data_IF_492405297743
#
_entry.id   IF_492405297743
#
_cell.length_a   1.000
_cell.length_b   1.000
_cell.length_c   1.000
_cell.angle_alpha   90.00
_cell.angle_beta   90.00
_cell.angle_gamma   90.00
#
_symmetry.space_group_name_H-M   'P 1'
#
loop_
_entity.id
_entity.type
_entity.pdbx_description
1 polymer ?
#
# COMPACT_ATOMS: atom_id res chain seq x y z
N UNK A 1 9.95 14.31 2.50
CA UNK A 1 9.18 13.72 3.44
C UNK A 1 10.69 13.85 4.97
N UNK A 2 10.36 13.85 5.76
CA UNK A 2 11.04 14.57 7.23
C UNK A 2 10.71 13.35 8.07
N UNK A 3 11.88 12.50 8.73
CA UNK A 3 11.81 11.48 9.37
C UNK A 3 12.29 11.95 10.86
N UNK A 4 11.50 11.71 11.90
CA UNK A 4 12.30 12.14 13.27
C UNK A 4 12.54 11.04 14.16
N UNK A 5 13.69 10.87 14.33
CA UNK A 5 14.09 9.69 15.58
C UNK A 5 14.50 10.20 16.63
N UNK A 6 13.88 9.36 17.42
CA UNK A 6 14.09 9.49 19.73
C UNK A 6 14.17 7.80 19.66
N UNK A 7 15.16 7.36 20.09
CA UNK A 7 15.37 6.27 21.00
C UNK A 7 15.67 6.52 22.77
N UNK A 8 15.24 6.26 23.60
CA UNK A 8 15.24 5.69 24.89
C UNK A 8 15.74 4.70 25.26
N UNK A 9 16.91 4.32 25.92
CA UNK A 9 17.16 2.75 26.10
C UNK A 9 17.34 3.08 28.40
N UNK A 10 16.68 2.16 28.53
CA UNK A 10 16.26 1.89 30.35
C UNK A 10 16.79 0.46 30.71
N UNK A 11 17.60 0.50 31.33
CA UNK A 11 17.90 -0.91 31.82
C UNK A 11 18.22 -0.73 33.29
N UNK A 12 17.08 -1.40 34.28
CA UNK A 12 17.37 -1.71 35.69
C UNK A 12 17.64 -2.85 35.83
N UNK A 13 18.94 -2.56 36.96
CA UNK A 13 19.88 -3.73 37.14
C UNK A 13 19.47 -4.84 38.58
N UNK A 14 19.41 -5.66 38.95
CA UNK A 14 19.01 -6.45 39.64
C UNK A 14 19.79 -6.06 40.86
N UNK A 15 20.78 -5.12 40.76
CA UNK A 15 21.43 -4.49 42.42
C UNK A 15 20.50 -3.36 42.82
N UNK A 16 19.36 -2.96 41.88
CA UNK A 16 18.23 -2.31 42.24
C UNK A 16 19.28 -0.21 41.36
N UNK A 17 20.11 -0.62 40.34
CA UNK A 17 20.56 0.44 39.99
C UNK A 17 20.01 0.87 38.87
N UNK A 18 19.52 2.08 38.33
CA UNK A 18 18.86 2.54 36.85
C UNK A 18 19.70 3.10 36.12
N UNK A 19 19.85 2.67 34.87
CA UNK A 19 20.18 3.34 33.58
C UNK A 19 19.29 3.71 32.68
N UNK A 20 19.23 5.33 32.61
CA UNK A 20 18.61 5.87 31.27
C UNK A 20 19.19 6.57 30.78
N UNK A 21 19.29 6.31 29.37
CA UNK A 21 19.48 7.50 28.10
C UNK A 21 18.85 7.52 27.57
N UNK A 22 18.99 8.97 26.85
CA UNK A 22 18.01 9.46 25.51
C UNK A 22 19.03 9.79 24.50
N UNK A 23 18.72 9.51 23.34
CA UNK A 23 19.70 9.56 21.95
C UNK A 23 18.77 11.52 22.08
N UNK A 24 19.63 12.37 21.78
CA UNK A 24 18.88 13.58 20.66
C UNK A 24 17.94 13.19 19.46
N UNK A 25 17.25 14.38 19.50
CA UNK A 25 16.24 14.05 18.62
C UNK A 25 16.88 14.46 17.16
N UNK A 26 17.35 13.38 16.55
CA UNK A 26 17.62 13.37 14.91
C UNK A 26 16.85 13.80 13.75
N UNK A 27 16.75 14.57 13.38
CA UNK A 27 15.88 14.91 12.11
C UNK A 27 16.54 14.49 10.41
N UNK A 28 15.86 13.90 9.59
CA UNK A 28 16.81 14.10 8.35
C UNK A 28 15.17 14.48 7.66
N UNK A 29 15.92 15.36 6.28
CA UNK A 29 14.95 15.39 5.38
C UNK A 29 15.33 15.27 3.87
N UNK A 30 14.49 13.86 3.29
CA UNK A 30 14.20 13.72 2.01
C UNK A 30 13.45 13.89 0.91
N UNK A 31 14.08 13.65 -0.15
CA UNK A 31 13.14 13.69 -1.83
C UNK A 31 12.71 12.50 -1.77
N UNK A 32 11.35 11.80 -2.29
CA UNK A 32 10.25 10.57 -2.48
C UNK A 32 10.55 10.79 -4.17
N UNK A 33 11.32 10.28 -4.88
CA UNK A 33 10.25 10.38 -6.35
C UNK A 33 9.22 9.08 -6.04
N UNK A 34 8.10 9.27 -6.34
CA UNK A 34 7.13 7.92 -6.62
C UNK A 34 7.53 7.46 -8.14
N UNK A 35 7.25 6.33 -8.17
CA UNK A 35 7.09 5.58 -9.58
C UNK A 35 6.29 6.21 -10.52
N UNK A 36 6.55 6.09 -11.92
CA UNK A 36 5.63 6.66 -13.03
C UNK A 36 4.24 5.25 -13.09
N UNK A 37 3.20 5.88 -13.56
CA UNK A 37 2.16 4.94 -13.69
C UNK A 37 1.54 5.41 -14.67
N UNK A 38 1.55 4.07 -15.47
CA UNK A 38 0.15 4.23 -16.67
C UNK A 38 -1.20 3.46 -16.93
N UNK A 39 -2.07 4.65 -16.86
CA UNK A 39 -3.66 4.02 -16.54
C UNK A 39 -4.28 3.84 -17.87
N UNK A 40 -5.07 2.86 -18.32
CA UNK A 40 -5.84 2.58 -19.30
C UNK A 40 -7.53 2.22 -18.79
N UNK A 41 -8.19 3.02 -18.88
CA UNK A 41 -9.47 2.51 -18.39
C UNK A 41 -10.95 2.23 -19.87
N UNK A 42 -11.91 1.94 -19.65
CA UNK A 42 -12.46 1.26 -20.54
C UNK A 42 -14.30 1.34 -19.67
N UNK A 43 -14.78 2.03 -20.84
CA UNK A 43 -16.31 2.13 -19.91
C UNK A 43 -17.58 1.75 -20.95
N UNK A 44 -18.20 0.99 -20.76
CA UNK A 44 -19.40 0.38 -21.66
C UNK A 44 -20.82 1.12 -20.39
N UNK A 45 -21.41 1.86 -21.37
CA UNK A 45 -22.58 2.39 -20.73
C UNK A 45 -23.53 1.62 -21.38
N UNK A 46 -24.98 0.94 -20.89
CA UNK A 46 -25.56 0.88 -21.28
C UNK A 46 -26.94 1.36 -20.60
N UNK A 47 -27.42 2.32 -21.60
CA UNK A 47 -28.69 3.27 -20.86
C UNK A 47 -29.37 2.56 -19.92
N UNK A 48 -29.90 1.84 -20.27
CA UNK A 48 -31.38 1.33 -19.65
C UNK A 48 -30.74 0.29 -18.19
N UNK A 49 -29.28 -0.18 -18.49
CA UNK A 49 -29.18 -1.50 -17.93
C UNK A 49 -28.02 -0.80 -16.02
N UNK A 50 -27.08 0.10 -16.87
CA UNK A 50 -26.12 0.41 -16.19
C UNK A 50 -24.79 0.85 -16.82
N UNK A 51 -24.16 0.20 -16.04
CA UNK A 51 -22.54 0.39 -16.71
C UNK A 51 -21.38 -0.97 -16.40
N UNK A 52 -20.64 -0.39 -17.42
CA UNK A 52 -19.32 -1.74 -16.82
C UNK A 52 -18.10 -1.15 -17.13
N UNK A 53 -17.35 -1.15 -15.78
CA UNK A 53 -16.12 -0.64 -16.07
C UNK A 53 -14.66 -1.51 -16.12
N UNK A 54 -13.82 -1.21 -16.71
CA UNK A 54 -12.03 -1.99 -16.59
C UNK A 54 -11.07 -1.07 -16.39
N UNK A 55 -10.45 -0.97 -15.85
CA UNK A 55 -9.11 -0.49 -15.21
C UNK A 55 -7.79 -0.87 -15.13
N UNK A 56 -7.16 -0.66 -16.03
CA UNK A 56 -6.01 -1.40 -15.95
C UNK A 56 -4.77 -0.99 -15.43
N UNK A 57 -3.95 -0.53 -14.61
CA UNK A 57 -2.80 0.26 -13.65
C UNK A 57 -1.61 -0.65 -14.16
N UNK A 58 -0.66 0.14 -15.24
CA UNK A 58 0.83 -0.59 -15.11
C UNK A 58 1.96 0.77 -14.10
N UNK A 59 2.71 0.05 -13.65
CA UNK A 59 3.47 0.73 -12.24
C UNK A 59 4.38 -0.04 -12.11
N UNK A 60 5.90 0.86 -12.35
CA UNK A 60 7.32 -0.01 -12.14
C UNK A 60 7.60 0.51 -10.73
N UNK A 61 7.38 -0.10 -9.75
CA UNK A 61 7.89 0.15 -8.68
C UNK A 61 9.07 0.20 -8.16
N UNK A 62 10.24 -0.76 -8.96
CA UNK A 62 11.50 -0.76 -9.14
C UNK A 62 12.26 0.93 -9.48
N UNK A 63 11.38 1.96 -10.07
CA UNK A 63 11.68 2.77 -10.14
C UNK A 63 11.37 4.32 -9.40
N UNK A 64 11.31 3.61 -8.04
CA UNK A 64 11.09 4.59 -6.94
C UNK A 64 12.51 5.27 -6.40
N UNK A 65 12.66 6.64 -6.59
CA UNK A 65 14.02 6.98 -6.06
C UNK A 65 14.10 7.84 -4.57
N UNK A 66 15.11 7.53 -4.18
CA UNK A 66 15.14 8.57 -2.93
C UNK A 66 16.05 9.58 -3.37
N UNK A 67 16.28 11.02 -2.76
CA UNK A 67 17.02 11.48 -2.92
C UNK A 67 17.40 12.84 -1.75
N UNK A 68 18.56 13.35 -1.89
CA UNK A 68 19.13 14.40 -0.70
C UNK A 68 18.41 15.11 -0.77
N UNK A 69 17.39 16.00 -0.04
CA UNK A 69 17.21 17.55 -0.28
C UNK A 69 18.35 18.25 -0.03
N UNK A 70 18.58 19.08 -0.86
CA UNK A 70 19.38 20.15 -1.27
C UNK A 70 19.86 21.32 -0.61
N UNK A 71 18.73 21.56 -0.02
CA UNK A 71 19.38 22.25 1.66
C UNK A 71 19.89 21.62 2.86
N UNK A 72 19.66 19.93 3.18
CA UNK A 72 20.10 19.35 3.96
C UNK A 72 21.79 19.36 4.09
N UNK A 73 22.49 19.98 5.05
CA UNK A 73 23.70 20.17 5.68
C UNK A 73 24.82 18.90 5.32
N UNK A 74 23.74 17.60 5.10
CA UNK A 74 24.10 16.09 4.90
C UNK A 74 24.18 15.84 3.52
N UNK A 75 25.50 15.16 2.76
CA UNK A 75 25.52 15.13 1.51
C UNK A 75 25.17 13.09 1.19
N UNK A 76 24.67 13.05 2.42
CA UNK A 76 23.92 11.45 2.20
C UNK A 76 23.53 10.49 0.70
N UNK A 77 24.09 9.78 0.05
CA UNK A 77 23.93 9.60 -0.92
C UNK A 77 23.15 8.35 -0.91
N UNK A 78 21.62 8.47 -1.60
CA UNK A 78 20.78 6.77 -1.55
C UNK A 78 20.69 5.71 -2.50
N UNK A 79 22.19 5.98 -3.17
CA UNK A 79 22.33 4.99 -4.47
C UNK A 79 22.44 3.73 -3.86
N UNK A 80 22.95 2.88 -2.57
CA UNK A 80 22.72 2.37 -1.71
C UNK A 80 21.10 1.22 -2.21
N UNK A 81 20.39 2.16 -0.98
CA UNK A 81 18.95 2.12 -1.06
C UNK A 81 18.01 1.85 -2.16
N UNK A 82 18.41 3.13 -3.22
CA UNK A 82 17.84 2.92 -4.35
C UNK A 82 17.99 1.69 -5.24
N UNK A 83 19.55 1.27 -5.70
CA UNK A 83 20.02 -0.19 -6.10
C UNK A 83 19.05 -1.18 -4.98
N UNK A 84 19.24 -1.36 -3.83
CA UNK A 84 18.17 -2.28 -3.31
C UNK A 84 16.79 -2.67 -3.72
N UNK A 85 15.99 -0.91 -3.53
CA UNK A 85 14.64 -0.67 -4.12
C UNK A 85 14.74 -1.38 -6.17
N UNK A 86 15.64 -0.84 -6.52
CA UNK A 86 15.53 -1.63 -8.17
C UNK A 86 15.79 -3.43 -8.10
N UNK A 87 16.28 -3.62 -7.05
CA UNK A 87 16.29 -5.59 -6.79
C UNK A 87 15.08 -5.91 -6.41
N UNK A 88 14.58 -5.21 -5.33
CA UNK A 88 13.32 -5.79 -4.64
C UNK A 88 11.58 -5.55 -5.39
N UNK A 89 12.23 -4.53 -5.99
CA UNK A 89 10.73 -4.51 -6.54
C UNK A 89 10.70 -4.66 -8.22
N UNK A 90 9.17 -5.15 -9.01
CA UNK A 90 9.49 -5.53 -9.97
C UNK A 90 8.05 -4.15 -10.85
N UNK A 91 8.02 -4.20 -11.98
CA UNK A 91 6.48 -3.96 -12.81
C UNK A 91 5.32 -4.55 -12.25
N UNK A 92 4.19 -4.07 -11.92
CA UNK A 92 3.16 -4.87 -11.88
C UNK A 92 1.92 -4.07 -12.66
N UNK A 93 1.35 -4.94 -12.73
CA UNK A 93 -0.38 -4.96 -13.27
C UNK A 93 -1.67 -4.85 -12.35
N UNK A 94 -2.15 -3.88 -11.96
CA UNK A 94 -3.25 -3.43 -11.53
C UNK A 94 -4.55 -3.58 -11.95
N UNK A 95 -5.39 -4.38 -12.12
CA UNK A 95 -6.37 -4.63 -12.58
C UNK A 95 -7.79 -4.21 -11.67
N UNK A 96 -8.98 -3.56 -12.03
CA UNK A 96 -10.14 -3.28 -11.54
C UNK A 96 -11.45 -3.36 -12.39
N UNK A 97 -12.24 -4.17 -12.24
CA UNK A 97 -13.60 -4.33 -12.59
C UNK A 97 -14.56 -3.88 -11.58
N UNK A 98 -15.81 -2.86 -12.33
CA UNK A 98 -16.48 -2.22 -11.61
C UNK A 98 -18.19 -2.12 -12.59
N UNK A 99 -18.97 -3.24 -11.72
CA UNK A 99 -20.21 -2.33 -12.19
C UNK A 99 -21.80 -2.10 -11.64
N UNK A 100 -22.40 -0.90 -12.08
CA UNK A 100 -23.32 -0.45 -11.29
C UNK A 100 -24.63 -1.08 -12.57
N UNK A 101 -26.05 -1.63 -11.74
CA UNK A 101 -27.07 -2.37 -12.15
C UNK A 101 -27.93 -1.43 -11.70
N UNK A 102 -28.85 -1.04 -12.89
CA UNK A 102 -29.93 -0.16 -12.47
C UNK A 102 -31.27 -1.46 -12.20
N UNK A 103 -31.57 -1.41 -10.91
CA UNK A 103 -33.01 -2.03 -10.07
C UNK A 103 -34.16 -1.69 -10.87
N UNK A 104 -33.98 0.01 -10.58
CA UNK A 104 -34.87 1.02 -10.78
C UNK A 104 -34.81 2.09 -11.07
N UNK A 105 -35.67 3.06 -11.48
CA UNK A 105 -35.01 4.16 -11.81
C UNK A 105 -34.49 5.41 -10.62
N UNK A 106 -34.41 4.73 -9.39
CA UNK A 106 -34.00 5.22 -7.92
C UNK A 106 -33.33 4.22 -7.25
N UNK A 107 -33.41 3.03 -7.85
CA UNK A 107 -32.50 1.81 -6.99
C UNK A 107 -31.19 1.44 -7.98
N UNK A 108 -29.99 1.43 -7.32
CA UNK A 108 -28.88 1.06 -8.33
C UNK A 108 -27.71 0.11 -7.12
N UNK A 109 -27.25 -1.22 -7.56
CA UNK A 109 -26.96 -2.37 -7.20
C UNK A 109 -25.35 -2.01 -7.88
N UNK A 110 -24.28 -1.90 -7.21
CA UNK A 110 -23.04 -1.76 -7.40
C UNK A 110 -22.16 -2.75 -6.86
N UNK A 111 -21.29 -3.87 -7.90
CA UNK A 111 -20.29 -4.73 -7.48
C UNK A 111 -19.09 -4.36 -8.17
N UNK A 112 -18.01 -4.40 -7.69
CA UNK A 112 -16.48 -4.50 -7.92
C UNK A 112 -15.38 -5.44 -7.88
N UNK A 113 -14.10 -5.57 -8.07
CA UNK A 113 -13.45 -6.37 -8.14
C UNK A 113 -11.81 -5.83 -8.05
N UNK A 114 -11.28 -5.97 -7.81
CA UNK A 114 -9.63 -5.05 -7.42
C UNK A 114 -8.48 -6.22 -7.47
N UNK A 115 -7.92 -6.41 -8.38
CA UNK A 115 -6.58 -7.09 -8.01
C UNK A 115 -5.52 -5.90 -8.15
N UNK A 116 -4.65 -5.79 -6.95
CA UNK A 116 -3.33 -5.10 -7.20
C UNK A 116 -1.89 -6.46 -7.22
N UNK A 117 -1.44 -5.93 -8.30
CA UNK A 117 -0.52 -7.22 -8.36
C UNK A 117 0.78 -6.97 -7.22
N UNK A 118 1.97 -7.99 -7.09
CA UNK A 118 2.69 -8.04 -6.79
C UNK A 118 4.00 -7.54 -6.83
N UNK A 119 4.25 -6.37 -5.87
CA UNK A 119 5.64 -5.68 -6.60
C UNK A 119 6.50 -6.29 -5.79
N UNK A 120 6.83 -7.35 -5.59
CA UNK A 120 8.44 -8.12 -5.20
C UNK A 120 8.44 -8.96 -5.99
N UNK A 121 9.89 -9.07 -6.65
CA UNK A 121 10.83 -9.79 -7.01
C UNK A 121 11.52 -10.79 -6.49
N UNK A 122 11.99 -11.99 -7.38
CA UNK A 122 13.04 -13.06 -6.72
C UNK A 122 12.67 -13.30 -5.31
N UNK A 123 13.57 -13.84 -4.74
CA UNK A 123 13.35 -14.16 -2.97
C UNK A 123 12.64 -13.53 -2.53
N UNK A 124 12.12 -12.07 -2.90
CA UNK A 124 11.18 -11.57 -2.13
C UNK A 124 9.76 -11.63 -2.02
N UNK A 125 9.38 -12.39 -3.58
CA UNK A 125 8.14 -12.74 -3.67
C UNK A 125 6.81 -13.07 -2.31
N UNK A 126 7.86 -13.86 -1.45
CA UNK A 126 7.34 -14.63 -0.62
C UNK A 126 6.78 -13.77 0.87
N UNK A 127 6.92 -12.33 0.79
CA UNK A 127 6.89 -11.00 1.50
C UNK A 127 5.40 -10.68 2.02
N UNK A 128 4.93 -10.82 0.23
CA UNK A 128 3.17 -10.34 0.51
C UNK A 128 2.86 -11.06 -0.89
N UNK A 129 1.20 -11.55 -0.97
CA UNK A 129 0.26 -11.88 -2.34
C UNK A 129 0.31 -10.32 -2.74
N UNK A 130 -0.66 -10.73 -4.03
CA UNK A 130 -1.35 -9.60 -4.50
C UNK A 130 -2.31 -9.75 -3.66
N UNK A 131 -2.91 -8.15 -3.52
CA UNK A 131 -3.67 -7.64 -2.63
C UNK A 131 -5.14 -7.52 -3.80
N UNK A 132 -6.04 -8.50 -3.27
CA UNK A 132 -7.33 -8.86 -3.80
C UNK A 132 -8.55 -8.18 -3.59
N UNK A 133 -9.49 -7.07 -3.42
CA UNK A 133 -10.68 -6.39 -2.78
C UNK A 133 -11.61 -6.73 -3.87
N UNK A 134 -12.95 -6.91 -2.73
CA UNK A 134 -14.13 -6.78 -3.35
C UNK A 134 -15.07 -6.06 -2.65
N UNK A 135 -16.16 -5.35 -3.12
CA UNK A 135 -17.18 -3.96 -3.23
C UNK A 135 -18.36 -4.58 -3.10
N UNK A 136 -19.45 -4.15 -2.74
CA UNK A 136 -20.49 -4.02 -3.05
C UNK A 136 -21.16 -3.05 -2.42
N UNK A 137 -22.30 -2.33 -3.05
CA UNK A 137 -22.96 -0.75 -2.89
C UNK A 137 -24.54 -1.18 -3.41
N UNK A 138 -24.83 -0.09 -2.82
CA UNK A 138 -26.59 0.19 -3.05
C UNK A 138 -26.10 1.30 -3.07
N UNK A 139 -27.25 2.30 -3.79
CA UNK A 139 -27.24 3.65 -3.97
C UNK A 139 -28.54 3.80 -4.66
N UNK A 140 -29.41 4.67 -3.61
CA UNK A 140 -30.79 5.26 -4.08
C UNK A 140 -30.38 7.03 -4.18
N UNK A 141 -31.14 7.08 -5.42
CA UNK A 141 -31.48 7.95 -6.21
C UNK A 141 -32.48 8.98 -6.41
N UNK A 142 -32.94 9.77 -5.50
CA UNK A 142 -34.25 10.95 -6.09
C UNK A 142 -33.94 12.14 -6.19
N UNK A 143 -34.88 12.65 -7.01
CA UNK A 143 -35.05 14.20 -7.46
C UNK A 143 -34.06 15.45 -6.58
N UNK A 144 -34.43 15.00 -5.35
CA UNK A 144 -33.65 16.01 -4.05
C UNK A 144 -32.79 15.59 -3.53
N UNK A 145 -32.47 13.92 -3.37
CA UNK A 145 -31.05 13.33 -2.67
C UNK A 145 -30.82 12.47 -2.88
N UNK A 146 -29.39 11.99 -3.25
CA UNK A 146 -28.80 10.80 -3.11
C UNK A 146 -28.54 9.85 -1.81
N UNK A 147 -28.21 8.60 -1.39
CA UNK A 147 -27.89 7.91 -0.80
C UNK A 147 -26.91 6.67 -1.22
N UNK A 148 -25.95 6.71 -0.88
CA UNK A 148 -24.85 5.81 -1.64
C UNK A 148 -24.09 4.74 -0.15
N UNK A 149 -24.66 3.33 0.20
CA UNK A 149 -23.84 2.41 0.89
C UNK A 149 -22.69 1.43 0.13
N UNK A 150 -21.86 1.14 0.26
CA UNK A 150 -21.40 0.48 0.15
C UNK A 150 -19.76 -0.10 1.27
N UNK A 151 -19.30 -1.48 0.79
CA UNK A 151 -18.67 -2.46 1.60
C UNK A 151 -17.97 -2.69 0.70
N UNK A 152 -16.40 -2.80 1.12
CA UNK A 152 -15.17 -3.18 0.84
C UNK A 152 -14.38 -4.25 1.94
N UNK A 153 -14.29 -5.31 0.57
CA UNK A 153 -13.50 -6.44 1.77
C UNK A 153 -12.20 -6.05 1.08
N UNK A 154 -11.12 -6.32 1.80
CA UNK A 154 -9.44 -6.31 1.11
C UNK A 154 -8.86 -7.52 1.94
N UNK A 155 -8.33 -8.32 0.92
CA UNK A 155 -7.62 -9.41 1.64
C UNK A 155 -6.19 -9.55 1.12
N UNK A 156 -4.64 -9.62 1.52
CA UNK A 156 -3.30 -9.74 1.40
C UNK A 156 -3.10 -10.50 2.71
N UNK A 157 -2.04 -11.19 2.29
CA UNK A 157 -1.19 -11.69 3.13
C UNK A 157 0.34 -11.40 3.38
N UNK A 158 0.72 -10.66 4.00
CA UNK A 158 2.35 -10.23 4.43
C UNK A 158 2.81 -11.42 5.06
N UNK A 159 3.96 -11.51 4.74
CA UNK A 159 4.57 -12.63 5.70
C UNK A 159 6.22 -11.61 6.66
N UNK A 160 5.64 -11.03 7.60
CA UNK A 160 6.37 -10.47 8.92
C UNK A 160 7.48 -11.02 9.45
N UNK A 161 9.01 -10.68 9.77
CA UNK A 161 10.29 -11.16 9.50
C UNK A 161 10.27 -10.09 10.86
N UNK A 162 10.10 -10.35 12.42
CA UNK A 162 10.80 -10.36 13.58
C UNK A 162 11.92 -10.32 13.77
N UNK A 163 12.99 -10.61 12.81
CA UNK A 163 14.27 -10.55 13.40
C UNK A 163 14.77 -10.95 11.56
N UNK A 164 15.88 -10.46 11.65
CA UNK A 164 17.12 -10.65 9.96
C UNK A 164 16.48 -12.16 9.93
N UNK A 165 16.20 -12.99 8.49
CA UNK A 165 16.12 -14.38 8.90
C UNK A 165 17.23 -15.05 8.44
N UNK A 166 18.76 -14.68 8.59
CA UNK A 166 19.94 -15.18 8.59
C UNK A 166 20.30 -15.44 9.90
N UNK A 167 19.50 -14.66 11.06
CA UNK A 167 19.84 -15.26 12.19
C UNK A 167 18.93 -15.93 13.13
N UNK A 168 17.41 -16.14 12.48
CA UNK A 168 16.61 -17.35 13.19
C UNK A 168 15.55 -17.47 12.05
N UNK A 169 16.02 -18.96 11.80
CA UNK A 169 14.93 -19.85 10.89
C UNK A 169 13.02 -19.66 11.24
N UNK A 170 12.78 -18.86 12.03
CA UNK A 170 11.49 -19.12 12.29
C UNK A 170 10.69 -17.78 11.79
N UNK A 171 10.01 -17.92 10.38
CA UNK A 171 8.89 -17.01 9.55
C UNK A 171 7.75 -17.33 11.26
N UNK A 172 7.12 -15.89 11.01
CA UNK A 172 5.76 -15.75 11.25
C UNK A 172 4.71 -15.17 9.96
N UNK A 173 4.06 -16.27 9.94
CA UNK A 173 2.97 -15.67 8.76
C UNK A 173 1.76 -14.86 9.54
N UNK A 174 1.61 -13.49 9.06
CA UNK A 174 0.64 -12.61 9.42
C UNK A 174 -0.44 -12.35 9.03
N UNK A 175 -1.81 -12.83 8.89
CA UNK A 175 -2.87 -12.84 8.06
C UNK A 175 -3.05 -11.31 8.34
N UNK A 176 -2.96 -10.26 7.88
CA UNK A 176 -3.70 -9.04 8.12
C UNK A 176 -5.28 -9.48 7.49
N UNK A 177 -5.90 -8.94 8.16
CA UNK A 177 -7.63 -8.64 7.60
C UNK A 177 -7.82 -6.86 8.15
N UNK A 178 -8.13 -6.05 7.13
CA UNK A 178 -8.32 -5.18 7.57
C UNK A 178 -9.92 -4.71 6.63
N UNK A 179 -10.90 -4.57 7.68
CA UNK A 179 -12.29 -4.15 6.87
C UNK A 179 -12.36 -2.58 6.95
N UNK A 180 -12.54 -2.47 5.70
CA UNK A 180 -12.55 -0.79 5.53
C UNK A 180 -14.01 -0.26 6.02
#
# INVERSE_FOLDING_TARGET
>A
MRDTWNSEIRTNFKNGDNYGEKSNSSSYVYKMRTPGRVIGSLAFVAKKFGLLSVDCEYVNYGNALLRNHQNSGDSYDFNYENSISGQIYQPTLNIRVGGEYKITNYLMARAGYALNGQPFKGEYKDQATPKTKYSLGLGFRSEQFYIDLAVVHSQQKENYFLYDPILIENTVQTKKWTNG
#
